data_IF_387101744311
#
_entry.id   IF_387101744311
#
_cell.length_a   1.000
_cell.length_b   1.000
_cell.length_c   1.000
_cell.angle_alpha   90.00
_cell.angle_beta   90.00
_cell.angle_gamma   90.00
#
_symmetry.space_group_name_H-M   'P 1'
#
loop_
_entity.id
_entity.type
_entity.pdbx_description
1 polymer ?
#
# COMPACT_ATOMS: atom_id res chain seq x y z
N UNK A 1 29.08 -5.33 -11.73
CA UNK A 1 27.48 -4.85 -12.39
C UNK A 1 26.58 -4.74 -10.93
N UNK A 2 26.91 -5.26 -9.79
CA UNK A 2 25.99 -5.47 -8.73
C UNK A 2 26.24 -4.48 -7.69
N UNK A 3 27.19 -3.81 -7.78
CA UNK A 3 27.47 -2.58 -7.13
C UNK A 3 27.35 -1.32 -7.72
N UNK A 4 27.32 -1.37 -9.31
CA UNK A 4 26.59 -0.47 -10.10
C UNK A 4 25.46 -0.30 -9.54
N UNK A 5 24.71 -1.34 -9.64
CA UNK A 5 23.03 -1.16 -9.37
C UNK A 5 22.43 -1.32 -7.97
N UNK A 6 23.22 -1.35 -7.17
CA UNK A 6 22.89 -1.16 -5.97
C UNK A 6 23.55 0.18 -5.44
N UNK A 7 24.41 0.89 -6.14
CA UNK A 7 24.95 1.81 -6.18
C UNK A 7 23.35 3.29 -6.75
N UNK A 8 22.86 2.69 -8.00
CA UNK A 8 21.77 3.33 -8.48
C UNK A 8 20.51 3.48 -7.95
N UNK A 9 19.92 1.83 -6.59
CA UNK A 9 19.13 1.65 -6.02
C UNK A 9 19.37 3.12 -4.80
N UNK A 10 20.42 2.82 -4.28
CA UNK A 10 20.48 3.86 -3.23
C UNK A 10 20.85 5.36 -3.44
N UNK A 11 21.13 5.55 -4.63
CA UNK A 11 20.99 6.88 -4.91
C UNK A 11 19.34 7.34 -5.35
N UNK A 12 18.86 6.56 -5.89
CA UNK A 12 17.19 7.02 -6.48
C UNK A 12 16.24 6.77 -5.23
N UNK A 13 16.44 6.09 -4.17
CA UNK A 13 15.76 6.08 -2.63
C UNK A 13 15.76 7.29 -1.90
N UNK A 14 17.18 8.27 -2.26
CA UNK A 14 17.83 8.87 -1.45
C UNK A 14 17.72 10.16 -2.26
N UNK A 15 17.27 10.67 -3.22
CA UNK A 15 17.38 11.72 -4.41
C UNK A 15 16.48 11.81 -5.14
N UNK A 16 15.27 11.57 -4.81
CA UNK A 16 14.08 11.73 -5.78
C UNK A 16 13.84 12.83 -6.33
N UNK A 17 13.55 12.58 -7.69
CA UNK A 17 13.35 13.90 -8.97
C UNK A 17 12.03 14.09 -9.44
N UNK A 18 10.52 14.97 -8.42
CA UNK A 18 9.38 14.98 -9.01
C UNK A 18 9.21 16.18 -9.46
N UNK A 19 8.96 16.19 -10.84
CA UNK A 19 8.38 17.53 -11.78
C UNK A 19 7.02 17.07 -11.94
N UNK A 20 6.06 18.56 -12.13
CA UNK A 20 4.79 18.68 -11.97
C UNK A 20 4.52 17.34 -13.64
N UNK A 21 5.51 18.10 -14.87
CA UNK A 21 5.36 16.81 -15.71
C UNK A 21 5.60 15.70 -15.54
N UNK A 22 6.64 14.92 -14.76
CA UNK A 22 6.51 13.69 -14.49
C UNK A 22 5.46 13.30 -13.76
N UNK A 23 4.82 14.49 -12.87
CA UNK A 23 3.53 13.92 -12.13
C UNK A 23 2.47 13.33 -13.11
N UNK A 24 2.12 14.43 -13.54
CA UNK A 24 0.97 14.18 -14.68
C UNK A 24 1.21 13.45 -15.77
N UNK A 25 2.53 12.95 -16.20
CA UNK A 25 2.53 11.64 -17.07
C UNK A 25 2.35 10.29 -16.15
N UNK A 26 2.35 10.21 -14.83
CA UNK A 26 2.02 9.20 -14.34
C UNK A 26 0.95 8.57 -13.51
N UNK A 27 0.28 10.28 -13.50
CA UNK A 27 -1.38 10.63 -12.86
C UNK A 27 -2.11 10.08 -14.18
N UNK A 28 -1.98 10.18 -15.29
CA UNK A 28 -2.29 9.34 -16.77
C UNK A 28 -2.18 8.01 -16.60
N UNK A 29 -1.01 7.00 -16.12
CA UNK A 29 -0.76 5.79 -16.17
C UNK A 29 -1.39 5.21 -15.02
N UNK A 30 -1.71 5.89 -14.04
CA UNK A 30 -2.35 5.13 -13.02
C UNK A 30 -3.74 5.46 -13.33
N UNK A 31 -4.57 6.43 -14.13
CA UNK A 31 -5.84 6.80 -14.24
C UNK A 31 -6.12 5.51 -15.28
N UNK A 32 -5.28 5.19 -15.90
CA UNK A 32 -5.67 3.68 -16.67
C UNK A 32 -5.70 2.94 -15.91
N UNK A 33 -4.69 2.41 -15.18
CA UNK A 33 -4.89 1.25 -13.76
C UNK A 33 -5.92 1.02 -12.97
N UNK A 34 -6.57 2.48 -12.88
CA UNK A 34 -7.27 2.27 -11.88
C UNK A 34 -9.07 1.84 -12.42
N UNK A 35 -8.80 2.66 -13.66
CA UNK A 35 -10.02 2.07 -14.61
C UNK A 35 -10.13 0.49 -15.03
N UNK A 36 -8.89 0.15 -15.31
CA UNK A 36 -9.10 -1.47 -15.91
C UNK A 36 -9.44 -2.35 -14.39
N UNK A 37 -9.07 -1.56 -12.92
CA UNK A 37 -9.78 -2.57 -11.57
C UNK A 37 -10.96 -1.90 -11.60
N UNK A 38 -11.39 -0.62 -11.51
CA UNK A 38 -13.22 -0.11 -11.87
C UNK A 38 -13.85 -1.07 -12.62
N UNK A 39 -13.20 -1.97 -14.12
CA UNK A 39 -13.90 -2.96 -15.41
C UNK A 39 -14.08 -4.38 -14.76
N UNK A 40 -13.22 -4.14 -13.09
CA UNK A 40 -13.01 -5.82 -12.38
C UNK A 40 -14.07 -6.43 -11.66
N UNK A 41 -14.83 -7.39 -11.75
CA UNK A 41 -15.98 -7.64 -11.37
C UNK A 41 -15.51 -8.16 -9.89
N UNK A 42 -14.28 -8.90 -9.71
CA UNK A 42 -13.66 -9.69 -8.31
C UNK A 42 -13.31 -8.31 -7.41
N UNK A 43 -12.60 -7.17 -8.12
CA UNK A 43 -12.33 -6.37 -7.47
C UNK A 43 -13.07 -5.36 -6.57
N UNK A 44 -14.60 -5.34 -7.69
CA UNK A 44 -15.69 -4.69 -7.23
C UNK A 44 -15.88 -5.16 -6.47
N UNK A 45 -16.55 -6.14 -5.99
CA UNK A 45 -17.40 -7.51 -5.33
C UNK A 45 -16.47 -7.45 -4.00
N UNK A 46 -15.31 -7.02 -4.05
CA UNK A 46 -14.10 -7.66 -2.87
C UNK A 46 -14.31 -6.17 -1.83
N UNK A 47 -14.09 -5.13 -2.91
CA UNK A 47 -14.21 -3.38 -2.40
C UNK A 47 -15.70 -3.18 -1.50
N UNK A 48 -16.45 -3.38 -2.45
CA UNK A 48 -18.20 -3.23 -1.88
C UNK A 48 -18.64 -3.76 -0.21
N UNK A 49 -17.70 -5.55 -0.39
CA UNK A 49 -17.74 -6.04 1.07
C UNK A 49 -16.78 -5.01 2.01
N UNK A 50 -15.60 -5.01 1.70
CA UNK A 50 -14.87 -4.26 2.47
C UNK A 50 -15.65 -2.92 2.95
N UNK A 51 -15.94 -2.25 2.22
CA UNK A 51 -16.66 -0.62 1.91
C UNK A 51 -17.85 -0.92 3.10
N UNK A 52 -18.51 -1.88 2.80
CA UNK A 52 -19.76 -2.52 3.90
C UNK A 52 -19.57 -2.97 5.31
N UNK A 53 -17.96 -3.55 5.63
CA UNK A 53 -17.58 -3.85 6.66
C UNK A 53 -16.85 -2.90 7.51
N UNK A 54 -16.88 -1.82 7.18
CA UNK A 54 -15.31 -1.33 7.86
C UNK A 54 -16.21 0.58 7.74
N UNK A 55 -16.36 0.85 8.97
CA UNK A 55 -16.75 2.96 9.17
C UNK A 55 -15.64 3.85 8.91
N UNK A 56 -14.44 3.39 9.43
CA UNK A 56 -13.59 4.21 9.24
C UNK A 56 -12.06 3.50 9.10
N UNK A 57 -11.98 2.33 9.04
CA UNK A 57 -10.19 1.67 8.68
C UNK A 57 -10.01 1.67 7.35
N UNK A 58 -8.91 2.24 7.18
CA UNK A 58 -8.44 2.40 5.34
C UNK A 58 -8.64 1.08 4.74
N UNK A 59 -9.10 -0.14 5.59
CA UNK A 59 -8.92 -1.07 4.16
C UNK A 59 -9.78 -1.09 3.43
N UNK A 60 -10.99 -0.19 3.35
CA UNK A 60 -11.75 -0.15 2.88
C UNK A 60 -11.42 0.59 1.32
N UNK A 61 -10.86 1.44 1.75
CA UNK A 61 -9.72 2.65 0.50
C UNK A 61 -9.04 1.50 -0.62
N UNK A 62 -9.23 1.54 -1.78
CA UNK A 62 -8.59 1.04 -2.49
C UNK A 62 -7.49 1.79 -2.71
N UNK A 63 -6.00 0.78 -2.91
CA UNK A 63 -4.37 2.16 -2.87
C UNK A 63 -4.53 2.58 -3.72
N UNK A 64 -5.03 2.07 -5.03
CA UNK A 64 -4.72 2.95 -6.29
C UNK A 64 -5.58 4.66 -6.01
N UNK A 65 -6.14 4.41 -4.54
CA UNK A 65 -7.71 6.08 -5.12
C UNK A 65 -8.64 5.89 -6.07
N UNK A 66 -8.87 6.99 -6.50
CA UNK A 66 -9.64 6.98 -7.73
C UNK A 66 -8.79 8.07 -8.80
N UNK A 67 -9.41 8.26 -9.82
CA UNK A 67 -8.80 9.35 -10.64
C UNK A 67 -9.05 10.50 -9.82
N UNK A 68 -9.83 11.67 -9.21
CA UNK A 68 -10.35 12.74 -8.80
C UNK A 68 -9.36 12.68 -7.99
N UNK A 69 -8.57 11.40 -6.73
CA UNK A 69 -7.65 11.28 -5.75
C UNK A 69 -6.26 11.38 -6.23
N UNK A 70 -6.15 10.75 -7.67
CA UNK A 70 -4.87 10.62 -8.18
C UNK A 70 -4.35 12.03 -8.72
N UNK A 71 -5.63 13.33 -9.11
CA UNK A 71 -5.33 14.37 -9.48
C UNK A 71 -5.27 15.29 -8.92
N UNK A 72 -4.98 15.10 -7.86
CA UNK A 72 -5.11 16.03 -6.41
C UNK A 72 -3.47 15.77 -5.97
N UNK A 73 -2.37 14.91 -6.75
CA UNK A 73 -0.80 14.52 -6.07
C UNK A 73 -0.52 15.62 -6.76
N UNK A 74 0.57 16.31 -6.45
CA UNK A 74 1.27 17.52 -7.04
C UNK A 74 2.22 16.96 -6.83
N UNK A 75 3.68 17.74 -7.47
CA UNK A 75 5.09 17.32 -6.87
C UNK A 75 5.45 17.74 -5.29
N UNK A 76 4.82 18.57 -5.08
CA UNK A 76 5.26 19.13 -3.56
C UNK A 76 4.89 18.42 -2.80
N UNK A 77 3.28 17.81 -2.67
CA UNK A 77 2.86 16.93 -2.05
C UNK A 77 3.61 15.68 -2.44
N UNK A 78 4.28 14.85 -2.95
CA UNK A 78 4.97 13.55 -3.19
C UNK A 78 6.23 13.84 -2.54
N UNK A 79 6.60 15.28 -2.76
CA UNK A 79 8.24 15.53 -1.79
C UNK A 79 7.57 15.74 -0.25
N UNK A 80 6.38 16.20 -0.05
CA UNK A 80 5.93 16.15 1.65
C UNK A 80 5.93 15.11 2.05
N UNK A 81 5.35 13.74 1.16
CA UNK A 81 5.29 12.57 1.44
C UNK A 81 6.71 11.69 1.41
N UNK A 82 7.33 11.92 0.45
CA UNK A 82 8.48 11.50 0.86
C UNK A 82 9.79 11.87 2.12
N UNK A 83 9.83 13.46 2.17
CA UNK A 83 10.43 14.06 3.59
C UNK A 83 9.86 13.81 4.78
N UNK A 84 8.81 12.38 4.98
CA UNK A 84 8.26 11.99 5.92
C UNK A 84 8.55 10.43 6.42
N UNK A 85 8.63 9.59 5.00
CA UNK A 85 8.39 8.69 4.95
C UNK A 85 9.65 8.00 4.42
N UNK A 86 10.02 8.50 3.55
CA UNK A 86 12.27 8.13 3.27
C UNK A 86 12.67 8.72 4.04
N UNK A 87 12.82 8.21 5.41
CA UNK A 87 13.65 8.36 6.35
C UNK A 87 14.70 7.25 5.88
N UNK A 88 16.30 6.93 6.11
CA UNK A 88 16.61 6.00 6.20
C UNK A 88 16.78 5.44 7.12
N UNK A 89 16.31 5.65 8.59
CA UNK A 89 15.72 4.85 9.84
C UNK A 89 14.81 4.46 9.95
N UNK A 90 13.87 5.00 8.63
CA UNK A 90 12.42 4.41 8.50
C UNK A 90 12.28 3.00 7.31
N UNK A 91 13.95 2.89 6.95
CA UNK A 91 13.64 2.06 5.83
C UNK A 91 14.70 0.72 6.39
N UNK A 92 14.40 -1.00 5.29
CA UNK A 92 14.88 -1.29 5.14
C UNK A 92 15.81 -2.48 3.86
N UNK A 93 17.08 -2.05 3.91
CA UNK A 93 17.38 -3.04 3.17
C UNK A 93 17.59 -4.50 2.83
N UNK A 94 16.92 -5.01 2.07
CA UNK A 94 16.93 -6.41 1.88
C UNK A 94 17.45 -7.07 0.51
N UNK A 95 18.99 -7.88 0.51
CA UNK A 95 19.48 -7.89 -0.74
C UNK A 95 19.44 -9.84 -0.91
N UNK A 96 19.25 -9.92 -1.98
CA UNK A 96 19.26 -11.86 -2.12
C UNK A 96 20.04 -11.89 -3.41
N UNK A 97 20.57 -12.87 -3.49
CA UNK A 97 21.40 -13.19 -4.74
C UNK A 97 23.37 -13.78 -4.35
N UNK A 98 23.44 -13.83 -5.71
CA UNK A 98 24.97 -14.62 -5.35
C UNK A 98 25.90 -13.35 -5.29
N UNK A 99 25.51 -12.75 -3.48
CA UNK A 99 26.28 -11.68 -3.39
C UNK A 99 27.06 -11.88 -1.88
N UNK A 100 27.78 -11.10 -1.22
CA UNK A 100 28.87 -11.24 -0.26
C UNK A 100 27.84 -10.10 0.81
N UNK A 101 28.29 -10.41 2.06
CA UNK A 101 27.67 -9.28 3.33
C UNK A 101 28.60 -8.24 2.90
N UNK A 102 29.61 -8.54 3.19
CA UNK A 102 30.93 -7.47 3.09
C UNK A 102 30.39 -6.33 1.37
N UNK A 103 30.81 -6.91 0.62
CA UNK A 103 30.27 -6.20 -0.48
C UNK A 103 29.16 -5.52 -0.42
N UNK A 104 27.85 -6.15 -0.15
CA UNK A 104 26.97 -5.01 -0.03
C UNK A 104 26.89 -3.44 1.45
N UNK A 105 27.69 -4.02 2.38
CA UNK A 105 27.74 -2.82 3.17
C UNK A 105 28.87 -2.11 2.49
N UNK A 106 29.80 -2.24 1.85
CA UNK A 106 30.81 -1.56 1.57
C UNK A 106 30.17 -0.65 0.67
N UNK A 107 28.95 -1.15 -0.46
CA UNK A 107 28.42 -0.13 -1.43
C UNK A 107 27.50 0.90 -0.36
N UNK A 108 26.70 0.38 0.41
CA UNK A 108 25.96 0.76 1.59
C UNK A 108 26.60 2.10 1.93
N UNK A 109 27.95 1.83 2.87
CA UNK A 109 28.67 2.29 3.12
C UNK A 109 29.25 3.90 2.38
N UNK A 110 29.32 3.35 1.33
CA UNK A 110 29.50 5.10 0.74
C UNK A 110 28.55 5.67 0.42
N UNK A 111 27.36 4.89 0.10
CA UNK A 111 26.26 5.32 -0.89
C UNK A 111 24.98 6.41 0.33
N UNK A 112 24.95 5.20 1.79
CA UNK A 112 23.87 5.76 2.55
C UNK A 112 24.35 7.22 2.93
N UNK A 113 23.54 8.06 2.89
CA UNK A 113 23.77 9.52 3.70
C UNK A 113 23.49 9.78 4.98
N UNK A 114 24.05 10.16 6.11
CA UNK A 114 23.70 10.64 7.12
C UNK A 114 22.33 11.37 7.50
N UNK A 115 21.14 10.82 8.20
CA UNK A 115 20.25 11.47 8.39
C UNK A 115 19.54 11.11 9.89
N UNK A 116 18.70 12.43 10.13
CA UNK A 116 18.61 12.86 12.04
C UNK A 116 17.16 11.63 11.97
N UNK A 117 16.96 10.61 12.82
CA UNK A 117 16.12 9.91 13.21
C UNK A 117 14.67 10.55 13.80
N UNK A 118 13.60 10.66 12.46
CA UNK A 118 12.11 10.67 12.56
C UNK A 118 11.12 10.26 12.98
N UNK A 119 10.68 10.92 14.15
CA UNK A 119 9.30 9.52 14.94
C UNK A 119 8.23 9.53 14.01
N UNK A 120 7.85 8.51 13.41
CA UNK A 120 7.02 8.36 12.15
C UNK A 120 5.67 8.38 13.40
N UNK A 121 4.45 9.24 13.73
CA UNK A 121 3.29 9.28 14.00
C UNK A 121 1.79 8.50 13.15
N UNK A 122 1.52 6.74 13.59
CA UNK A 122 0.43 6.52 12.99
C UNK A 122 -0.57 6.37 13.76
N UNK A 123 -1.68 7.48 13.12
CA UNK A 123 -2.76 7.81 13.85
C UNK A 123 -3.97 7.03 12.73
N UNK A 124 -4.82 6.40 13.72
CA UNK A 124 -5.48 5.32 13.02
C UNK A 124 -6.79 5.91 14.01
N UNK A 125 -7.91 6.27 13.38
CA UNK A 125 -9.46 5.99 14.12
C UNK A 125 -9.80 5.13 14.71
N UNK A 126 -10.63 5.21 15.61
CA UNK A 126 -11.23 4.15 15.59
C UNK A 126 -12.17 3.58 15.58
N UNK A 127 -11.96 2.35 15.15
CA UNK A 127 -12.70 1.83 14.30
C UNK A 127 -14.15 0.66 14.98
N UNK A 128 -15.60 1.12 14.56
CA UNK A 128 -16.36 0.73 15.54
C UNK A 128 -16.42 -1.14 15.11
N UNK A 129 -17.05 -1.93 16.02
CA UNK A 129 -16.93 -3.73 16.14
C UNK A 129 -17.67 -3.72 14.94
N UNK A 130 -19.14 -2.88 15.00
CA UNK A 130 -20.49 -3.21 14.00
C UNK A 130 -20.17 -3.48 12.68
N UNK A 131 -20.74 -4.03 11.56
CA UNK A 131 -20.17 -3.19 10.10
C UNK A 131 -21.19 -2.30 10.03
N UNK A 132 -20.69 -1.51 8.73
CA UNK A 132 -21.65 -0.17 8.60
C UNK A 132 -22.89 -0.91 7.84
N UNK A 133 -22.85 -1.61 6.80
CA UNK A 133 -24.04 -2.32 5.58
C UNK A 133 -23.68 -3.56 5.79
N UNK A 134 -25.01 -4.58 6.06
CA UNK A 134 -25.03 -6.22 5.92
C UNK A 134 -24.97 -6.47 4.53
N UNK A 135 -25.24 -5.35 3.99
CA UNK A 135 -25.62 -5.91 2.57
C UNK A 135 -25.05 -4.88 1.57
N UNK A 136 -24.57 -4.98 0.66
CA UNK A 136 -24.15 -4.13 -0.73
C UNK A 136 -24.17 -4.69 -1.94
N UNK A 137 -25.13 -4.40 -3.06
CA UNK A 137 -25.38 -4.77 -4.14
C UNK A 137 -24.84 -3.63 -5.00
N UNK A 138 -24.43 -4.76 -6.56
CA UNK A 138 -23.31 -3.38 -7.40
C UNK A 138 -23.95 -4.37 -8.81
N UNK A 139 -24.96 -3.46 -9.63
CA UNK A 139 -25.47 -4.46 -10.86
C UNK A 139 -23.51 -4.02 -11.36
N UNK A 140 -23.43 -5.13 -12.50
CA UNK A 140 -22.48 -4.83 -13.40
C UNK A 140 -22.59 -5.80 -14.30
N UNK A 141 -21.93 -5.81 -15.71
CA UNK A 141 -21.88 -6.82 -16.93
C UNK A 141 -21.55 -7.68 -16.77
N UNK A 142 -21.99 -8.79 -15.74
CA UNK A 142 -21.47 -10.26 -15.61
C UNK A 142 -22.43 -11.40 -16.18
N UNK A 143 -21.54 -12.34 -16.77
CA UNK A 143 -22.71 -13.27 -16.85
C UNK A 143 -22.91 -14.55 -15.73
N UNK A 144 -22.57 -14.11 -14.81
CA UNK A 144 -22.99 -15.06 -13.52
C UNK A 144 -22.55 -14.19 -12.17
N UNK A 145 -23.31 -14.17 -10.71
CA UNK A 145 -23.41 -13.40 -9.91
C UNK A 145 -22.39 -13.72 -9.40
N UNK A 146 -21.39 -12.64 -8.80
CA UNK A 146 -20.33 -12.93 -7.83
C UNK A 146 -20.70 -12.18 -6.27
N UNK A 147 -20.43 -13.17 -5.54
CA UNK A 147 -20.69 -13.13 -3.94
C UNK A 147 -19.51 -13.35 -3.08
N UNK A 148 -19.71 -12.39 -2.21
CA UNK A 148 -18.58 -12.55 -1.24
C UNK A 148 -19.35 -12.39 0.17
N UNK A 149 -18.37 -13.04 1.25
CA UNK A 149 -18.82 -13.04 2.60
C UNK A 149 -18.23 -12.90 3.37
N UNK A 150 -18.13 -11.59 4.07
CA UNK A 150 -17.15 -11.02 5.31
C UNK A 150 -17.73 -11.18 6.76
N UNK A 151 -16.39 -11.29 7.10
CA UNK A 151 -17.17 -11.47 8.82
C UNK A 151 -15.63 -10.53 9.65
N UNK A 152 -16.60 -10.10 10.26
CA UNK A 152 -15.71 -9.05 10.88
C UNK A 152 -15.37 -9.62 12.56
N UNK A 153 -14.33 -9.24 13.01
CA UNK A 153 -13.61 -9.66 14.25
C UNK A 153 -13.78 -8.65 15.36
N UNK A 154 -14.16 -9.05 16.89
CA UNK A 154 -14.14 -8.38 17.45
C UNK A 154 -12.45 -7.76 18.05
N UNK A 155 -11.82 -6.79 17.67
CA UNK A 155 -10.45 -6.73 17.92
C UNK A 155 -10.29 -6.00 18.96
N UNK A 156 -10.74 -6.93 20.14
CA UNK A 156 -9.77 -6.17 21.69
C UNK A 156 -8.72 -7.01 21.63
N UNK A 157 -8.24 -7.86 21.09
CA UNK A 157 -6.66 -8.57 21.09
C UNK A 157 -6.53 -9.15 20.02
N UNK A 158 -5.13 -8.92 19.14
CA UNK A 158 -4.84 -9.38 18.31
C UNK A 158 -5.10 -11.55 18.51
N UNK A 159 -5.80 -12.20 17.55
CA UNK A 159 -6.00 -13.66 17.59
C UNK A 159 -4.44 -14.37 18.07
N UNK A 160 -4.31 -15.14 18.92
CA UNK A 160 -3.40 -15.65 18.75
C UNK A 160 -2.92 -16.86 17.23
N UNK A 161 -1.92 -17.60 17.70
CA UNK A 161 -1.76 -18.53 16.36
C UNK A 161 -2.66 -20.00 16.23
N UNK A 162 -3.09 -20.48 16.88
CA UNK A 162 -4.36 -21.37 17.32
C UNK A 162 -5.68 -20.76 16.90
N UNK A 163 -6.20 -19.48 17.60
CA UNK A 163 -7.28 -19.25 16.40
C UNK A 163 -6.95 -18.60 15.07
N UNK A 164 -5.99 -17.83 14.67
CA UNK A 164 -5.72 -17.68 12.97
C UNK A 164 -5.64 -18.96 12.32
N UNK A 165 -5.30 -20.43 12.83
CA UNK A 165 -5.23 -21.36 12.47
C UNK A 165 -6.67 -21.90 12.17
N UNK A 166 -7.26 -22.16 13.41
CA UNK A 166 -8.70 -22.14 13.58
C UNK A 166 -9.74 -21.62 12.45
N UNK A 167 -9.60 -20.14 12.19
CA UNK A 167 -10.22 -19.32 11.34
C UNK A 167 -9.68 -20.15 9.90
N UNK A 168 -8.66 -20.07 9.62
CA UNK A 168 -8.42 -20.25 8.41
C UNK A 168 -8.84 -21.96 8.32
N UNK A 169 -8.92 -22.77 9.06
CA UNK A 169 -9.32 -24.08 8.49
C UNK A 169 -11.42 -23.49 8.56
N UNK A 170 -11.68 -23.07 9.08
CA UNK A 170 -12.80 -22.41 8.94
C UNK A 170 -13.58 -22.24 7.63
N UNK A 171 -12.73 -21.15 7.25
CA UNK A 171 -12.75 -20.66 5.99
C UNK A 171 -12.39 -21.02 4.64
N UNK A 172 -11.54 -22.28 4.62
CA UNK A 172 -11.36 -23.15 3.56
C UNK A 172 -12.14 -24.17 3.19
#
# INVERSE_FOLDING_TARGET
>A
KFDESLEILLDFVQDPYFTAQTVAKEQGIIGQEIKMYDDSPDWRVMFNMLEGMYHNHPVKIDIAGTVETIAEITAEKLYEVYNVFYNLNNMILCVAGNVTVDGVLKVADKMLKPCEKKEIKNYFETEPYEIKEPYVEQTFPVSMPLFNLGFKEKADKPLNEKQLACTDILLS
#
